data_IF_533564200469
#
_entry.id   IF_533564200469
#
_cell.length_a   1.000
_cell.length_b   1.000
_cell.length_c   1.000
_cell.angle_alpha   90.00
_cell.angle_beta   90.00
_cell.angle_gamma   90.00
#
_symmetry.space_group_name_H-M   'P 1'
#
loop_
_entity.id
_entity.type
_entity.pdbx_description
1 polymer ?
#
# COMPACT_ATOMS: atom_id res chain seq x y z
N UNK A 1 18.11 -8.54 10.50
CA UNK A 1 17.34 -8.02 8.96
C UNK A 1 16.32 -6.76 10.04
N UNK A 2 16.26 -5.74 9.06
CA UNK A 2 15.61 -4.35 9.63
C UNK A 2 14.00 -4.75 8.99
N UNK A 3 13.05 -3.79 9.58
CA UNK A 3 11.38 -4.11 8.87
C UNK A 3 11.20 -2.89 9.71
N UNK A 4 10.40 -2.24 8.43
CA UNK A 4 9.33 -0.97 8.57
C UNK A 4 8.02 -1.44 8.83
N UNK A 5 7.14 -0.98 10.09
CA UNK A 5 5.87 -0.98 10.16
C UNK A 5 4.99 0.13 9.39
N UNK A 6 4.14 -0.03 8.17
CA UNK A 6 3.67 1.00 7.64
C UNK A 6 2.53 0.88 7.47
N UNK A 7 1.67 1.90 7.51
CA UNK A 7 0.35 2.10 7.14
C UNK A 7 0.31 2.80 5.98
N UNK A 8 -0.73 2.41 5.38
CA UNK A 8 -1.31 3.34 4.00
C UNK A 8 -2.89 2.90 3.54
N UNK A 9 -3.17 4.06 2.42
CA UNK A 9 -4.37 4.07 1.80
C UNK A 9 -4.33 4.16 0.51
N UNK A 10 -4.81 3.00 -0.64
CA UNK A 10 -4.45 3.14 -1.66
C UNK A 10 -5.73 2.74 -2.70
N UNK A 11 -6.32 3.81 -3.30
CA UNK A 11 -7.69 4.33 -3.73
C UNK A 11 -7.87 3.21 -4.99
N UNK A 12 -8.84 2.95 -5.73
CA UNK A 12 -9.09 2.47 -7.03
C UNK A 12 -9.12 3.37 -7.94
N UNK A 13 -7.91 3.77 -9.09
CA UNK A 13 -8.09 5.14 -9.84
C UNK A 13 -9.18 4.79 -11.19
N UNK A 14 -8.80 3.84 -11.38
CA UNK A 14 -9.59 3.00 -12.83
C UNK A 14 -11.19 2.48 -13.04
N UNK A 15 -11.82 1.96 -11.45
CA UNK A 15 -12.69 1.00 -11.80
C UNK A 15 -13.13 1.13 -10.24
N UNK A 16 -14.57 1.07 -10.30
CA UNK A 16 -15.07 1.15 -9.18
C UNK A 16 -15.44 -1.18 -8.88
N UNK A 17 -14.56 -0.78 -7.92
CA UNK A 17 -14.75 -2.31 -7.00
C UNK A 17 -15.84 -2.77 -6.29
N UNK A 18 -16.42 -3.51 -6.73
CA UNK A 18 -17.98 -4.37 -6.21
C UNK A 18 -17.16 -5.43 -5.02
N UNK A 19 -16.24 -5.77 -4.79
CA UNK A 19 -16.01 -6.89 -4.22
C UNK A 19 -15.03 -6.26 -2.73
N UNK A 20 -14.32 -6.91 -1.88
CA UNK A 20 -14.27 -7.16 -0.38
C UNK A 20 -12.96 -6.11 -1.19
N UNK A 21 -12.59 -3.98 -1.14
CA UNK A 21 -11.67 -3.45 -1.79
C UNK A 21 -11.24 -2.68 -0.08
N UNK A 22 -11.71 -2.79 0.89
CA UNK A 22 -11.92 -1.98 2.49
C UNK A 22 -10.50 -2.68 2.90
N UNK A 23 -10.14 -3.75 2.80
CA UNK A 23 -8.70 -5.07 3.22
C UNK A 23 -7.72 -4.37 2.85
N UNK A 24 -7.69 -4.19 1.47
CA UNK A 24 -6.91 -3.97 0.16
C UNK A 24 -6.77 -1.87 0.05
N UNK A 25 -7.54 -1.34 0.24
CA UNK A 25 -7.50 -0.11 0.60
C UNK A 25 -7.03 0.24 1.33
N UNK A 26 -6.99 0.18 2.77
CA UNK A 26 -6.38 0.43 3.98
C UNK A 26 -6.26 -0.22 4.94
N UNK A 27 -4.72 -0.22 5.03
CA UNK A 27 -3.66 -1.46 5.47
C UNK A 27 -2.65 -0.83 6.11
N UNK A 28 -2.19 -1.55 7.20
CA UNK A 28 -1.20 -1.92 8.06
C UNK A 28 -0.16 -2.89 7.77
N UNK A 29 1.24 -2.88 7.83
CA UNK A 29 1.53 -4.45 7.34
C UNK A 29 3.31 -4.31 7.75
N UNK A 30 3.93 -5.07 7.93
CA UNK A 30 5.15 -4.79 7.70
C UNK A 30 5.84 -5.25 6.85
N UNK A 31 7.08 -4.88 6.60
CA UNK A 31 7.84 -4.66 5.23
C UNK A 31 9.34 -4.99 5.23
N UNK A 32 9.88 -5.49 4.54
CA UNK A 32 11.64 -5.60 5.03
C UNK A 32 12.33 -4.52 4.29
N UNK A 33 13.56 -4.11 4.66
CA UNK A 33 14.11 -3.39 4.62
C UNK A 33 14.41 -3.05 2.64
N UNK A 34 14.93 -3.92 2.74
CA UNK A 34 15.40 -4.13 1.73
C UNK A 34 14.49 -4.07 0.11
N UNK A 35 12.75 -4.33 0.96
CA UNK A 35 11.66 -4.22 -0.13
C UNK A 35 11.24 -2.99 -0.11
N UNK A 36 11.14 -2.01 0.92
CA UNK A 36 10.81 -0.78 1.29
C UNK A 36 10.65 -0.08 0.39
N UNK A 37 11.74 0.83 -0.53
CA UNK A 37 11.70 1.19 -1.61
C UNK A 37 11.33 1.32 -2.63
N UNK A 38 10.93 0.01 -3.16
CA UNK A 38 10.09 -0.58 -4.28
C UNK A 38 8.53 -0.32 -4.03
N UNK A 39 8.28 -0.19 -2.69
CA UNK A 39 6.96 -1.08 -2.24
C UNK A 39 6.04 0.74 -1.70
N UNK A 40 6.96 1.37 -1.20
CA UNK A 40 6.97 3.28 -1.21
C UNK A 40 6.24 4.09 -2.53
N UNK A 41 7.27 3.57 -4.11
CA UNK A 41 7.30 4.34 -5.22
C UNK A 41 5.71 3.41 -5.60
N UNK A 42 5.74 2.24 -5.33
CA UNK A 42 4.18 1.63 -6.11
C UNK A 42 3.02 2.36 -5.77
N UNK A 43 2.93 2.09 -4.03
CA UNK A 43 2.30 2.98 -3.30
C UNK A 43 2.08 4.83 -4.07
N UNK A 44 3.10 5.27 -4.27
CA UNK A 44 2.80 6.83 -4.75
C UNK A 44 2.45 6.95 -6.43
N UNK A 45 2.70 6.09 -6.99
CA UNK A 45 2.51 5.75 -8.39
C UNK A 45 1.14 5.27 -8.73
N UNK A 46 0.53 4.61 -7.30
CA UNK A 46 -0.61 4.24 -7.40
C UNK A 46 -1.66 5.27 -6.74
N UNK A 47 -1.07 6.08 -6.51
CA UNK A 47 -1.78 7.62 -5.80
C UNK A 47 -2.53 7.26 -4.36
N UNK A 48 -1.86 6.49 -3.72
CA UNK A 48 -1.82 5.68 -2.33
C UNK A 48 -1.06 7.11 -1.71
N UNK A 49 -1.54 7.50 -0.81
CA UNK A 49 -0.91 7.98 0.57
C UNK A 49 -0.57 7.09 1.65
N UNK A 50 1.10 7.27 2.17
CA UNK A 50 1.58 6.26 3.34
C UNK A 50 1.28 7.27 4.74
#
# INVERSE_FOLDING_TARGET
>A
MRMFEITACVPSQTRIRTQRELQNTYFTKLVPYDNWFREQQRIQKMGGTI
#
